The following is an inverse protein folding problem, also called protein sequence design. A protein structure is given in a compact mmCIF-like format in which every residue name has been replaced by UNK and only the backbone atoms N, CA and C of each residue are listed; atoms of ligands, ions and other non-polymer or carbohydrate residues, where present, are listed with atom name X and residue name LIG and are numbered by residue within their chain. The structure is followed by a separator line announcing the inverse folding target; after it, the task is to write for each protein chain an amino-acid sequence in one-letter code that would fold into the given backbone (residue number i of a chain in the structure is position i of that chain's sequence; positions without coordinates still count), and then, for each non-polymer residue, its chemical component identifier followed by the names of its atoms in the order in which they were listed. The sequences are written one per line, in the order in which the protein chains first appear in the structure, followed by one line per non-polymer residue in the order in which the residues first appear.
data_IF_945394069189
#
_entry.id   IF_945394069189
#
_cell.length_a   1.000
_cell.length_b   1.000
_cell.length_c   1.000
_cell.angle_alpha   90.00
_cell.angle_beta   90.00
_cell.angle_gamma   90.00
#
_symmetry.space_group_name_H-M   'P 1'
#
loop_
_entity.id
_entity.type
_entity.pdbx_description
1 polymer ?
#
# COMPACT_ATOMS: atom_id res chain seq x y z
N UNK A 1 4.78 38.40 -13.79
CA UNK A 1 3.13 37.44 -15.05
C UNK A 1 3.96 36.56 -15.25
N UNK A 2 4.14 35.29 -15.15
CA UNK A 2 5.30 34.49 -16.07
C UNK A 2 4.28 33.54 -16.87
N UNK A 3 3.96 33.79 -18.53
CA UNK A 3 3.23 33.16 -18.94
C UNK A 3 3.23 31.45 -19.44
N UNK A 4 2.96 30.85 -18.59
CA UNK A 4 2.90 29.15 -18.18
C UNK A 4 2.02 28.88 -19.94
N UNK A 5 2.92 28.57 -20.61
CA UNK A 5 2.32 27.67 -21.67
C UNK A 5 2.07 26.63 -21.45
N UNK A 6 0.31 26.21 -21.42
CA UNK A 6 0.20 24.92 -21.41
C UNK A 6 -0.02 23.80 -22.62
N UNK A 7 1.50 23.84 -23.06
CA UNK A 7 1.43 22.68 -23.76
C UNK A 7 0.45 21.26 -23.81
N UNK A 8 -0.83 21.40 -24.56
CA UNK A 8 -1.51 20.37 -24.57
C UNK A 8 -1.13 19.06 -25.21
N UNK A 9 -0.27 18.09 -24.50
CA UNK A 9 0.49 17.09 -24.98
C UNK A 9 -0.76 15.94 -25.37
N UNK A 10 -0.75 15.59 -26.69
CA UNK A 10 -2.17 14.61 -27.42
C UNK A 10 -1.69 13.04 -26.55
N UNK A 11 -1.89 13.28 -25.66
CA UNK A 11 -1.83 11.60 -24.59
C UNK A 11 -2.65 11.67 -23.56
N UNK A 12 -3.17 12.94 -23.07
CA UNK A 12 -3.62 12.87 -21.86
C UNK A 12 -5.24 11.86 -21.31
N UNK A 13 -4.58 10.38 -22.46
CA UNK A 13 -5.41 9.64 -22.13
C UNK A 13 -4.74 7.87 -21.17
N UNK A 14 -5.21 7.92 -20.15
CA UNK A 14 -6.87 8.07 -19.77
C UNK A 14 -6.72 8.70 -17.54
N UNK A 15 -6.77 9.55 -17.86
CA UNK A 15 -7.23 10.41 -16.85
C UNK A 15 -6.23 10.80 -15.55
N UNK A 16 -5.01 11.57 -15.81
CA UNK A 16 -4.89 12.29 -14.84
C UNK A 16 -4.92 14.01 -15.56
N UNK A 17 -5.29 14.95 -15.45
CA UNK A 17 -4.42 16.02 -16.00
C UNK A 17 -3.43 16.52 -15.03
N UNK A 18 -2.23 16.75 -15.25
CA UNK A 18 -1.34 17.63 -14.42
C UNK A 18 -1.58 18.59 -13.44
N UNK A 19 -2.61 18.45 -12.42
CA UNK A 19 -2.97 19.09 -11.34
C UNK A 19 -1.81 19.51 -10.44
N UNK A 20 -1.13 20.90 -10.96
CA UNK A 20 -0.78 21.35 -10.28
C UNK A 20 -0.63 21.04 -8.98
N UNK A 21 0.41 20.08 -8.07
CA UNK A 21 0.17 20.24 -6.73
C UNK A 21 0.15 21.62 -5.84
N UNK A 22 -0.63 22.08 -5.13
CA UNK A 22 -0.46 23.21 -4.60
C UNK A 22 -0.54 22.56 -3.19
N UNK A 23 0.20 23.75 -2.07
CA UNK A 23 1.08 23.68 -0.69
C UNK A 23 -0.55 22.50 -0.37
N UNK A 24 -1.65 22.65 -0.32
CA UNK A 24 -3.07 21.91 0.78
C UNK A 24 -2.54 20.61 0.44
N UNK A 25 -2.61 20.19 -1.28
CA UNK A 25 -2.96 18.83 -1.46
C UNK A 25 -1.35 18.46 -0.89
N UNK A 26 -0.28 19.12 -1.21
CA UNK A 26 0.97 18.19 -0.56
C UNK A 26 0.72 18.27 1.20
N UNK A 27 -0.12 18.74 2.00
CA UNK A 27 -0.05 18.98 3.63
C UNK A 27 -1.00 17.59 3.70
N UNK A 28 -2.53 17.45 2.92
CA UNK A 28 -3.25 16.43 3.07
C UNK A 28 -2.39 15.01 1.72
N UNK A 29 -2.21 14.81 1.08
CA UNK A 29 -0.87 13.81 1.05
C UNK A 29 -0.33 13.39 1.86
N UNK A 30 0.34 14.29 2.94
CA UNK A 30 1.49 14.07 3.79
C UNK A 30 0.85 13.70 5.04
N UNK A 31 -0.31 14.11 5.70
CA UNK A 31 -1.49 13.46 6.79
C UNK A 31 -1.41 11.91 5.94
N UNK A 32 -1.97 11.61 4.68
CA UNK A 32 -2.20 10.86 4.18
C UNK A 32 -1.89 9.34 4.63
N UNK A 33 -0.01 9.42 3.82
CA UNK A 33 1.09 9.02 4.03
C UNK A 33 1.45 8.62 5.40
N UNK A 34 1.08 9.59 6.42
CA UNK A 34 1.28 9.46 8.20
C UNK A 34 -0.02 8.36 8.52
N UNK A 35 -1.10 8.43 8.09
CA UNK A 35 -2.14 7.38 8.11
C UNK A 35 -2.12 5.67 8.06
N UNK A 36 -1.81 5.97 6.95
CA UNK A 36 -1.40 4.62 5.98
C UNK A 36 -0.32 3.94 6.71
N UNK A 37 1.07 4.69 7.15
CA UNK A 37 2.01 4.34 7.37
C UNK A 37 1.63 3.62 8.82
N UNK A 38 0.89 4.46 9.65
CA UNK A 38 0.83 3.78 10.81
C UNK A 38 -0.32 2.71 11.03
N UNK A 39 -1.14 2.78 10.26
CA UNK A 39 -1.97 1.68 10.44
C UNK A 39 -1.17 0.36 9.92
N UNK A 40 -0.17 0.60 8.69
CA UNK A 40 0.39 -0.41 8.13
C UNK A 40 1.25 -0.91 8.74
N UNK A 41 2.21 -0.09 9.80
CA UNK A 41 3.15 -0.69 10.22
C UNK A 41 2.58 -1.20 11.36
N UNK A 42 1.53 -0.87 12.12
CA UNK A 42 0.65 -2.14 13.37
C UNK A 42 0.39 -3.44 12.63
N UNK A 43 0.05 -3.16 11.58
CA UNK A 43 0.04 -4.74 10.66
C UNK A 43 1.09 -5.52 10.55
N UNK A 44 2.37 -4.86 10.39
CA UNK A 44 3.21 -5.27 10.12
C UNK A 44 3.81 -6.23 11.27
N UNK A 45 4.21 -5.00 12.51
CA UNK A 45 4.36 -5.66 13.76
C UNK A 45 3.66 -6.94 14.38
N UNK A 46 2.46 -6.93 14.23
CA UNK A 46 1.85 -7.86 14.63
C UNK A 46 2.33 -9.18 14.16
N UNK A 47 2.77 -9.07 12.56
CA UNK A 47 3.11 -10.12 11.68
C UNK A 47 4.56 -10.64 12.04
N UNK A 48 5.01 -9.72 12.44
CA UNK A 48 6.81 -9.94 13.16
C UNK A 48 6.58 -10.98 14.23
N UNK A 49 5.58 -10.18 15.52
CA UNK A 49 5.35 -11.55 16.42
C UNK A 49 4.74 -12.49 15.97
N UNK A 50 3.66 -12.95 14.80
CA UNK A 50 3.50 -14.52 14.50
C UNK A 50 4.84 -14.94 13.55
N UNK A 51 5.50 -13.98 13.14
CA UNK A 51 6.98 -14.53 12.67
C UNK A 51 8.01 -15.14 13.69
N UNK A 52 7.87 -15.00 14.93
CA UNK A 52 8.97 -15.03 15.47
C UNK A 52 7.99 -15.94 16.76
N UNK A 53 6.95 -16.07 17.25
CA UNK A 53 6.38 -17.45 17.99
C UNK A 53 5.81 -18.06 16.95
N UNK A 54 5.13 -18.20 15.99
CA UNK A 54 4.41 -19.36 15.69
C UNK A 54 5.06 -19.85 14.20
N UNK A 55 5.81 -19.11 13.50
CA UNK A 55 6.41 -19.49 12.22
C UNK A 55 7.90 -20.65 12.63
N UNK A 56 7.95 -21.78 12.02
CA UNK A 56 9.08 -22.82 12.81
C UNK A 56 10.12 -22.01 12.05
N UNK A 57 11.15 -21.51 12.42
CA UNK A 57 12.58 -20.58 12.13
C UNK A 57 12.50 -19.73 12.62
N UNK A 58 13.44 -18.79 13.07
CA UNK A 58 14.14 -17.21 13.46
C UNK A 58 13.90 -16.49 11.86
N UNK A 59 13.93 -16.75 10.80
CA UNK A 59 14.17 -16.21 9.70
C UNK A 59 13.48 -15.16 9.54
N UNK A 60 11.86 -15.77 9.24
CA UNK A 60 11.15 -14.96 8.62
C UNK A 60 10.74 -14.14 9.94
N UNK A 61 11.08 -14.13 11.37
CA UNK A 61 10.79 -13.11 12.18
C UNK A 61 12.22 -11.45 12.29
N UNK A 62 13.03 -12.33 11.93
CA UNK A 62 14.36 -11.23 11.60
C UNK A 62 13.53 -10.47 10.26
N UNK A 63 13.46 -11.15 8.74
CA UNK A 63 12.84 -10.16 7.71
C UNK A 63 11.70 -9.27 8.06
N UNK A 64 11.22 -9.82 8.91
CA UNK A 64 9.55 -9.02 9.25
C UNK A 64 9.87 -8.09 9.97
N UNK A 65 11.10 -7.89 10.70
CA UNK A 65 11.80 -6.96 11.55
C UNK A 65 11.92 -5.59 10.79
N UNK A 66 13.32 -6.57 10.02
CA UNK A 66 14.14 -5.37 9.24
C UNK A 66 12.79 -4.76 8.02
N UNK A 67 11.74 -5.34 7.53
CA UNK A 67 11.37 -4.82 6.85
C UNK A 67 10.26 -3.42 7.77
N UNK A 68 10.00 -4.18 8.43
CA UNK A 68 9.20 -3.18 9.89
C UNK A 68 9.18 -1.81 9.78
N UNK A 69 10.88 -1.78 10.27
CA UNK A 69 11.77 -0.91 10.58
C UNK A 69 12.35 -0.12 9.63
N UNK A 70 12.18 -0.82 8.29
CA UNK A 70 12.03 0.46 6.97
C UNK A 70 11.24 1.00 6.52
N UNK A 71 10.41 0.39 6.47
CA UNK A 71 8.54 0.80 6.44
C UNK A 71 8.43 2.24 7.57
N UNK A 72 8.71 1.61 8.84
CA UNK A 72 8.37 3.06 9.60
C UNK A 72 9.14 4.14 9.17
N UNK A 73 10.21 4.36 8.13
CA UNK A 73 10.53 5.42 8.08
C UNK A 73 10.27 6.24 6.79
N UNK A 74 9.28 5.61 5.86
CA UNK A 74 8.72 6.20 4.92
C UNK A 74 8.31 7.69 5.14
N UNK A 75 7.50 8.34 6.17
CA UNK A 75 7.72 9.81 6.42
C UNK A 75 8.65 10.56 6.35
N UNK A 76 9.80 10.07 7.18
CA UNK A 76 11.11 10.51 7.01
C UNK A 76 12.01 10.45 5.73
N UNK A 77 11.84 9.78 5.03
CA UNK A 77 12.03 9.54 3.63
C UNK A 77 11.16 10.67 2.68
N UNK A 78 10.03 11.25 3.23
CA UNK A 78 8.91 12.18 2.38
C UNK A 78 9.43 13.69 3.12
N UNK A 79 9.98 13.26 4.11
CA UNK A 79 10.35 14.81 4.42
C UNK A 79 11.80 15.31 4.12
N UNK A 80 12.73 14.21 4.28
CA UNK A 80 14.16 14.45 3.63
C UNK A 80 13.93 14.98 1.72
N UNK A 81 13.63 14.02 0.83
CA UNK A 81 13.76 14.01 -0.70
C UNK A 81 12.45 14.64 -1.25
N UNK A 82 11.46 15.22 -0.14
CA UNK A 82 10.04 15.85 -0.79
C UNK A 82 9.37 15.38 -1.96
N UNK A 83 9.88 13.43 -2.17
CA UNK A 83 9.31 12.78 -3.10
C UNK A 83 8.31 11.82 -2.60
N UNK A 84 6.63 11.83 -2.88
CA UNK A 84 5.66 10.95 -2.65
C UNK A 84 5.55 9.61 -3.27
N UNK A 85 6.04 9.80 -4.15
CA UNK A 85 6.67 8.33 -4.83
C UNK A 85 7.86 7.58 -3.89
N UNK A 86 8.53 7.95 -3.50
CA UNK A 86 9.81 7.11 -3.27
C UNK A 86 9.21 6.82 -1.91
N UNK A 87 8.72 7.70 -1.11
CA UNK A 87 8.18 7.64 0.59
C UNK A 87 7.16 6.23 0.27
N UNK A 88 6.49 6.24 -0.96
CA UNK A 88 5.37 5.12 -1.11
C UNK A 88 5.73 3.84 -0.86
N UNK A 89 6.85 3.93 -2.41
CA UNK A 89 7.30 2.94 -2.62
C UNK A 89 8.28 2.61 -1.26
N UNK A 90 8.71 2.78 -0.56
CA UNK A 90 9.22 2.20 0.77
C UNK A 90 7.99 1.49 1.76
N UNK A 91 7.27 1.86 2.06
CA UNK A 91 6.11 1.59 2.50
C UNK A 91 5.58 0.25 1.85
N UNK A 92 5.35 -0.09 0.66
CA UNK A 92 5.18 -0.84 -0.39
C UNK A 92 5.57 -2.12 -0.41
N UNK A 93 7.17 -1.86 -0.97
CA UNK A 93 8.14 -2.94 -1.12
C UNK A 93 8.48 -3.25 -0.16
N UNK A 94 8.59 -2.74 1.39
CA UNK A 94 9.23 -3.47 2.56
C UNK A 94 7.82 -4.20 3.26
N UNK A 95 6.51 -4.19 2.78
CA UNK A 95 5.51 -4.72 3.22
C UNK A 95 5.27 -6.04 2.13
N UNK A 96 6.26 -5.37 0.55
CA UNK A 96 5.65 -6.94 -0.42
C UNK A 96 6.50 -8.10 -0.38
N UNK A 97 7.74 -7.37 -0.01
CA UNK A 97 9.10 -8.39 0.69
C UNK A 97 8.91 -9.26 2.06
N UNK A 98 8.30 -8.71 3.19
CA UNK A 98 7.21 -9.33 4.05
C UNK A 98 6.65 -10.42 3.90
N UNK A 99 5.12 -9.72 3.26
CA UNK A 99 4.17 -10.49 2.91
C UNK A 99 4.29 -11.80 1.74
N UNK A 100 5.35 -11.34 0.80
CA UNK A 100 5.69 -12.44 -0.05
C UNK A 100 6.67 -13.78 0.70
N UNK A 101 7.58 -13.17 1.18
CA UNK A 101 8.74 -14.30 2.00
C UNK A 101 7.89 -15.10 3.05
N UNK A 102 6.94 -14.55 3.70
CA UNK A 102 6.02 -15.46 4.87
C UNK A 102 5.27 -16.07 4.10
N UNK A 103 4.65 -15.92 2.94
CA UNK A 103 3.71 -16.47 2.39
C UNK A 103 4.47 -17.97 1.81
N UNK A 104 5.81 -17.37 1.01
CA UNK A 104 6.19 -18.15 0.77
C UNK A 104 6.70 -19.83 1.89
N UNK A 105 6.88 -19.28 2.80
CA UNK A 105 7.45 -19.97 4.23
C UNK A 105 5.88 -20.87 5.00
N UNK A 106 4.77 -19.97 4.57
CA UNK A 106 3.50 -20.64 5.30
C UNK A 106 2.61 -21.15 4.07
N UNK A 107 2.70 -21.74 3.31
CA UNK A 107 2.10 -22.57 2.38
C UNK A 107 2.03 -21.93 0.80
N UNK A 108 2.81 -21.45 0.69
CA UNK A 108 3.46 -20.53 -0.72
C UNK A 108 1.56 -20.06 -1.43
N UNK A 109 1.10 -20.26 -2.48
CA UNK A 109 0.04 -19.95 -3.05
C UNK A 109 -1.59 -20.24 -1.97
N UNK A 110 -1.16 -20.88 -0.83
CA UNK A 110 -2.37 -21.53 -0.12
C UNK A 110 -2.32 -20.56 0.99
N UNK A 111 -1.31 -19.43 1.29
CA UNK A 111 -0.70 -18.62 2.59
C UNK A 111 -2.14 -17.62 2.25
N UNK A 112 -2.50 -17.35 3.67
CA UNK A 112 -3.93 -16.65 3.50
C UNK A 112 -3.18 -15.17 3.72
N UNK A 113 -2.05 -15.18 3.64
CA UNK A 113 -1.05 -13.47 3.93
C UNK A 113 -0.58 -12.97 2.54
N UNK A 114 -1.49 -13.93 1.05
CA UNK A 114 -0.86 -13.33 0.13
C UNK A 114 -1.97 -12.48 -0.71
N UNK A 115 -3.16 -12.43 0.27
CA UNK A 115 -3.74 -11.34 -0.55
C UNK A 115 -3.59 -10.25 0.04
N UNK A 116 -2.64 -9.96 0.99
CA UNK A 116 -1.97 -8.07 1.41
C UNK A 116 -1.80 -7.78 -0.27
N UNK A 117 -0.91 -8.63 -0.91
CA UNK A 117 -0.32 -8.32 -2.27
C UNK A 117 -1.24 -7.08 -3.13
N UNK A 118 -2.64 -7.68 -3.14
CA UNK A 118 -3.36 -6.97 -3.75
C UNK A 118 -3.97 -5.35 -3.27
N UNK A 119 -3.55 -4.60 -1.88
CA UNK A 119 -3.44 -3.70 -1.01
C UNK A 119 -2.40 -2.61 -1.74
N UNK A 120 -0.59 -3.24 -2.42
CA UNK A 120 -0.57 -2.60 -2.62
C UNK A 120 -0.71 -1.63 -3.84
N UNK A 121 -1.33 -1.34 -4.65
CA UNK A 121 -1.72 -1.05 -5.93
C UNK A 121 -2.75 0.37 -5.37
N UNK A 122 -3.03 -0.03 -4.68
CA UNK A 122 -4.56 0.78 -3.91
C UNK A 122 -3.79 2.21 -3.29
N UNK A 123 -2.62 1.20 -2.09
CA UNK A 123 -2.02 2.39 -1.40
C UNK A 123 -0.78 3.64 -2.66
N UNK A 124 -0.02 3.27 -3.20
CA UNK A 124 0.25 3.42 -4.67
C UNK A 124 -0.29 4.45 -5.20
N UNK A 125 -1.78 3.76 -5.64
CA UNK A 125 -2.72 4.97 -6.25
C UNK A 125 -3.04 5.92 -5.35
N UNK A 126 -3.55 5.78 -4.50
CA UNK A 126 -4.24 7.01 -3.18
C UNK A 126 -3.02 8.31 -3.02
N UNK A 127 -1.74 7.80 -2.95
CA UNK A 127 -0.47 8.87 -2.80
C UNK A 127 0.18 9.05 -3.89
N UNK A 128 0.37 8.65 -5.06
CA UNK A 128 1.04 8.94 -6.03
C UNK A 128 0.31 9.34 -7.09
N UNK A 129 0.48 8.40 -8.02
CA UNK A 129 -0.47 8.72 -9.60
C UNK A 129 -0.71 7.25 -10.12
N UNK A 130 -1.50 7.58 -11.05
CA UNK A 130 -1.88 6.40 -11.60
C UNK A 130 -1.43 5.42 -12.55
N UNK A 131 0.22 6.03 -13.03
CA UNK A 131 1.13 5.31 -13.24
C UNK A 131 2.05 4.11 -12.44
N UNK A 132 2.10 4.87 -11.39
CA UNK A 132 2.53 3.87 -10.70
C UNK A 132 1.95 2.97 -9.73
N UNK A 133 0.88 3.39 -9.88
CA UNK A 133 -0.83 2.69 -9.37
C UNK A 133 -0.77 0.74 -10.17
N UNK A 134 -0.82 1.64 -11.74
CA UNK A 134 -0.61 0.43 -12.66
C UNK A 134 0.46 -0.54 -12.46
N UNK A 135 1.74 0.05 -12.57
CA UNK A 135 2.88 -0.33 -12.17
C UNK A 135 3.04 -1.73 -10.72
N UNK A 136 2.32 -0.98 -10.09
CA UNK A 136 2.12 -1.66 -8.81
C UNK A 136 1.19 -2.83 -8.91
N UNK A 137 0.30 -3.02 -10.13
CA UNK A 137 -0.80 -3.71 -10.02
C UNK A 137 -0.12 -5.05 -10.95
N UNK A 138 0.84 -4.85 -11.73
CA UNK A 138 1.18 -5.77 -12.70
C UNK A 138 2.48 -6.34 -10.92
N UNK A 139 3.15 -5.43 -10.60
CA UNK A 139 4.09 -6.26 -9.84
C UNK A 139 3.11 -7.41 -8.67
N UNK A 140 2.00 -6.90 -8.23
CA UNK A 140 1.05 -7.31 -7.68
C UNK A 140 0.83 -8.68 -8.09
N UNK A 141 0.13 -8.69 -8.93
CA UNK A 141 -0.10 -10.08 -10.06
C UNK A 141 1.00 -11.11 -10.58
N UNK A 142 1.94 -10.48 -10.39
CA UNK A 142 3.43 -11.33 -11.07
C UNK A 142 3.61 -12.08 -10.26
N UNK A 143 3.59 -11.02 -8.52
CA UNK A 143 3.80 -12.42 -7.71
C UNK A 143 3.31 -13.33 -7.07
N UNK A 144 1.76 -13.20 -7.48
CA UNK A 144 0.98 -14.01 -7.14
C UNK A 144 0.98 -15.54 -8.31
N UNK A 145 1.04 -14.84 -9.30
CA UNK A 145 1.16 -15.62 -10.84
C UNK A 145 2.81 -16.40 -10.57
N UNK A 146 3.62 -16.16 -10.03
CA UNK A 146 5.17 -16.56 -9.45
C UNK A 146 4.60 -17.69 -8.29
N UNK A 147 3.98 -17.30 -6.85
CA UNK A 147 3.76 -18.45 -6.10
C UNK A 147 3.12 -19.44 -6.61
N UNK A 148 1.69 -19.27 -7.79
CA UNK A 148 1.49 -20.37 -8.03
C UNK A 148 1.91 -21.29 -9.04
N UNK A 149 3.04 -20.76 -9.86
CA UNK A 149 3.88 -21.79 -10.56
C UNK A 149 4.61 -22.54 -9.51
N UNK A 150 5.86 -21.40 -8.61
CA UNK A 150 6.27 -22.16 -7.44
C UNK A 150 5.46 -23.69 -6.58
N UNK A 151 4.41 -22.97 -6.47
CA UNK A 151 2.99 -24.36 -5.57
C UNK A 151 3.09 -25.75 -7.02
N UNK A 152 2.76 -25.24 -7.69
CA UNK A 152 2.80 -26.09 -9.17
C UNK A 152 4.06 -27.31 -9.04
N UNK A 153 4.92 -26.55 -9.58
CA UNK A 153 6.15 -27.19 -9.55
C UNK A 153 6.94 -28.02 -8.30
N UNK A 154 6.07 -27.66 -7.07
CA UNK A 154 6.34 -28.24 -5.93
C UNK A 154 8.08 -27.68 -5.33
N UNK A 155 7.85 -26.26 -5.49
CA UNK A 155 9.10 -25.68 -4.77
C UNK A 155 8.98 -24.58 -3.76
N UNK A 156 7.46 -24.70 -3.30
CA UNK A 156 7.01 -24.34 -2.24
C UNK A 156 7.76 -25.32 -0.91
N UNK A 157 8.57 -24.79 0.08
CA UNK A 157 8.69 -25.23 0.97
C UNK A 157 8.00 -25.61 2.01
N UNK A 158 7.40 -27.29 2.92
CA UNK A 158 6.84 -27.31 3.86
C UNK A 158 6.16 -26.27 4.78
N UNK A 159 4.93 -26.50 4.53
CA UNK A 159 4.50 -24.96 5.68
C UNK A 159 4.83 -24.88 7.11
N UNK A 160 5.51 -24.27 7.57
CA UNK A 160 6.40 -23.47 9.28
C UNK A 160 5.41 -22.88 9.82
N UNK A 161 4.00 -22.38 9.59
CA UNK A 161 2.83 -22.04 10.02
C UNK A 161 2.76 -23.48 10.92
N UNK A 162 2.88 -22.81 12.65
CA UNK A 162 1.85 -23.79 13.39
C UNK A 162 0.70 -23.61 13.69
N UNK A 163 0.31 -25.13 13.96
CA UNK A 163 -1.91 -25.11 13.67
C UNK A 163 -1.97 -24.03 14.79
N UNK A 164 -1.57 -24.00 16.08
CA UNK A 164 -1.90 -23.24 16.70
C UNK A 164 -1.98 -22.20 16.07
N UNK A 165 -0.94 -20.93 15.45
CA UNK A 165 -0.74 -19.86 14.82
C UNK A 165 -1.41 -20.13 13.17
N UNK A 166 -2.40 -20.97 12.92
CA UNK A 166 -2.78 -20.60 12.01
C UNK A 166 -4.14 -20.16 12.48
N UNK A 167 -4.79 -20.13 13.55
CA UNK A 167 -6.30 -19.76 13.61
C UNK A 167 -6.22 -18.06 14.22
N UNK A 168 -4.84 -17.62 14.45
CA UNK A 168 -4.00 -16.83 14.96
C UNK A 168 -4.09 -15.42 13.65
N UNK A 169 -3.06 -15.93 13.05
CA UNK A 169 -3.14 -15.45 11.73
C UNK A 169 -4.44 -15.09 10.70
N UNK A 170 -5.34 -16.04 10.41
CA UNK A 170 -6.43 -16.34 9.82
C UNK A 170 -7.67 -15.00 10.57
N UNK A 171 -7.33 -14.90 11.69
CA UNK A 171 -8.38 -13.67 12.49
C UNK A 171 -7.49 -12.42 12.32
N UNK A 172 -6.44 -12.34 12.43
CA UNK A 172 -5.34 -10.80 11.77
C UNK A 172 -5.83 -10.56 10.33
N UNK A 173 -5.24 -11.18 9.72
CA UNK A 173 -6.10 -11.30 8.55
C UNK A 173 -7.28 -10.68 7.95
N UNK A 174 -8.42 -11.29 8.66
CA UNK A 174 -9.44 -10.79 8.59
C UNK A 174 -9.56 -9.06 9.02
N UNK A 175 -9.11 -9.02 10.37
CA UNK A 175 -9.55 -7.90 11.34
C UNK A 175 -8.57 -6.83 10.61
N UNK A 176 -7.66 -7.26 10.11
CA UNK A 176 -6.23 -6.37 9.11
C UNK A 176 -7.47 -5.81 7.86
N UNK A 177 -8.17 -6.90 7.10
CA UNK A 177 -8.32 -6.28 5.97
C UNK A 177 -10.10 -5.67 6.48
N UNK A 178 -10.67 -5.94 7.29
CA UNK A 178 -11.97 -4.88 7.62
C UNK A 178 -11.25 -3.35 7.53
N UNK A 179 -10.20 -3.71 8.62
CA UNK A 179 -9.99 -2.30 9.35
C UNK A 179 -9.18 -1.28 7.84
N UNK A 180 -8.20 -2.11 6.67
CA UNK A 180 -8.29 -1.49 5.59
C UNK A 180 -8.97 -1.15 4.33
N UNK A 181 -10.28 -1.90 4.33
CA UNK A 181 -11.03 -2.01 3.44
C UNK A 181 -12.03 -1.06 3.86
N UNK A 182 -12.17 -0.53 4.92
CA UNK A 182 -13.32 0.07 5.91
C UNK A 182 -12.51 1.55 5.64
N UNK A 183 -11.64 1.25 6.06
CA UNK A 183 -10.90 3.03 6.29
C UNK A 183 -10.55 3.77 4.81
N UNK A 184 -10.32 2.55 3.85
CA UNK A 184 -10.26 2.85 2.19
C UNK A 184 -11.68 3.55 2.07
N UNK A 185 -12.86 2.91 2.25
CA UNK A 185 -13.73 3.34 1.83
C UNK A 185 -14.46 4.54 2.78
N UNK A 186 -14.09 4.52 3.76
CA UNK A 186 -14.47 5.57 4.65
C UNK A 186 -13.24 7.15 3.80
N UNK A 187 -12.31 7.02 3.64
CA UNK A 187 -11.45 7.78 2.92
C UNK A 187 -12.16 8.39 1.48
N UNK A 188 -12.21 7.13 0.76
CA UNK A 188 -12.91 7.80 -0.52
C UNK A 188 -14.52 8.33 -0.76
N UNK A 189 -15.00 8.30 0.48
CA UNK A 189 -16.17 8.68 0.87
C UNK A 189 -16.42 10.36 0.95
N UNK A 190 -15.44 10.36 2.14
CA UNK A 190 -14.70 11.80 2.68
C UNK A 190 -14.09 12.57 1.50
N UNK A 191 -13.29 11.86 0.59
CA UNK A 191 -13.00 13.04 -0.52
C UNK A 191 -13.99 13.11 -1.80
N UNK A 192 -14.66 11.96 -1.93
CA UNK A 192 -15.99 12.52 -3.00
C UNK A 192 -16.81 13.66 -2.45
N UNK A 193 -16.98 13.76 -0.83
CA UNK A 193 -17.66 14.73 -0.71
C UNK A 193 -16.99 16.09 -0.78
N UNK A 194 -15.45 16.11 -0.03
CA UNK A 194 -14.61 17.25 -0.89
C UNK A 194 -14.92 17.82 -2.06
N UNK A 195 -14.79 17.08 -3.06
CA UNK A 195 -14.84 17.33 -4.14
C UNK A 195 -15.85 17.71 -4.72
N UNK A 196 -16.89 17.20 -4.31
CA UNK A 196 -18.29 17.80 -4.78
C UNK A 196 -18.69 19.08 -4.33
N UNK A 197 -18.43 19.30 -2.97
CA UNK A 197 -18.79 21.03 -2.40
C UNK A 197 -17.65 21.99 -2.92
N UNK A 198 -16.51 21.58 -2.97
CA UNK A 198 -15.54 22.65 -3.21
C UNK A 198 -15.97 23.12 -5.32
N UNK A 199 -16.17 22.38 -6.27
CA UNK A 199 -17.34 22.50 -7.32
C UNK A 199 -18.04 23.18 -7.28
N UNK A 200 -19.26 23.23 -6.71
CA UNK A 200 -20.69 24.16 -6.86
C UNK A 200 -19.80 25.11 -6.08
N UNK A 201 -19.07 25.43 -4.70
CA UNK A 201 -18.76 26.64 -4.48
C UNK A 201 -18.37 27.64 -5.55
N UNK A 202 -17.09 27.27 -6.21
CA UNK A 202 -16.15 27.82 -7.24
C UNK A 202 -17.28 28.23 -8.53
N UNK A 203 -18.64 27.91 -8.71
CA UNK A 203 -19.79 27.72 -9.57
C UNK A 203 -20.87 29.12 -9.31
N UNK A 204 -20.83 29.48 -7.86
CA UNK A 204 -21.31 30.64 -7.53
C UNK A 204 -21.29 31.78 -7.66
N UNK A 205 -21.81 32.67 -9.26
CA UNK A 205 -21.65 34.04 -9.84
C UNK A 205 -21.77 34.50 -8.37
N UNK A 206 -20.44 35.47 -8.67
CA UNK A 206 -20.84 37.05 -7.83
C UNK A 206 -21.52 37.30 -8.30
N UNK A 207 -23.23 37.18 -7.43
CA UNK A 207 -24.58 38.32 -7.72
C UNK A 207 -23.97 39.78 -7.69
N UNK A 208 -24.25 40.83 -8.83
CA UNK A 208 -23.19 42.10 -8.55
C UNK A 208 -23.99 42.73 -7.87
#
# INVERSE_FOLDING_TARGET
MTNVRHQDVPGNWLFSSSVLENEEILNYKFRLLLTINFVTALVMWMYVFIASFFVAGSTEGYIGFVCSVLHVFSPLIYRWTRSMPLAAYNVVATGFVFQTTFAYRTGGFYSPTLIWVAVLPLIVGILTSKAHAILWTMISASAVVVMFYLQQANLIPPDQLLESGRATVQFMIALGLIILVGGFTLFFIELGYFFYNNRFQAKSPVDP
#
